data_IF_257291447558
#
_entry.id   IF_257291447558
#
_cell.length_a   1.000
_cell.length_b   1.000
_cell.length_c   1.000
_cell.angle_alpha   90.00
_cell.angle_beta   90.00
_cell.angle_gamma   90.00
#
_symmetry.space_group_name_H-M   'P 1'
#
loop_
_entity.id
_entity.type
_entity.pdbx_description
1 polymer ?
#
# COMPACT_ATOMS: atom_id res chain seq x y z
N UNK A 1 0.22 -45.44 28.29
CA UNK A 1 0.64 -44.30 27.28
C UNK A 1 0.03 -44.41 25.77
N UNK A 2 -1.52 -43.96 25.87
CA UNK A 2 -1.91 -44.16 24.30
C UNK A 2 -3.21 -43.23 24.16
N UNK A 3 -3.49 -42.57 25.40
CA UNK A 3 -4.71 -41.99 24.86
C UNK A 3 -4.27 -40.07 25.02
N UNK A 4 -3.68 -39.52 25.81
CA UNK A 4 -3.12 -38.50 25.60
C UNK A 4 -2.27 -37.13 24.52
N UNK A 5 -2.11 -38.79 23.52
CA UNK A 5 -1.99 -37.95 22.01
C UNK A 5 -2.26 -37.77 21.47
N UNK A 6 -3.87 -37.81 21.26
CA UNK A 6 -5.25 -38.13 20.32
C UNK A 6 -6.00 -36.45 20.93
N UNK A 7 -5.50 -36.19 22.43
CA UNK A 7 -6.62 -34.97 22.32
C UNK A 7 -5.84 -33.42 21.90
N UNK A 8 -4.75 -33.87 21.46
CA UNK A 8 -3.94 -32.24 20.97
C UNK A 8 -3.96 -31.97 19.35
N UNK A 9 -4.80 -32.52 18.72
CA UNK A 9 -5.30 -32.44 17.33
C UNK A 9 -6.63 -31.74 16.74
N UNK A 10 -6.97 -30.56 17.61
CA UNK A 10 -8.48 -30.27 17.68
C UNK A 10 -8.46 -28.50 17.60
N UNK A 11 -6.90 -28.16 18.24
CA UNK A 11 -6.95 -26.87 17.70
C UNK A 11 -6.49 -25.85 16.98
N UNK A 12 -5.89 -26.21 15.63
CA UNK A 12 -5.24 -25.74 14.59
C UNK A 12 -6.20 -25.55 12.74
N UNK A 13 -8.34 -25.09 13.91
CA UNK A 13 -9.08 -24.88 12.76
C UNK A 13 -9.54 -23.92 12.57
N UNK A 14 -8.83 -22.57 13.40
CA UNK A 14 -9.03 -21.15 13.03
C UNK A 14 -7.94 -20.69 12.47
N UNK A 15 -8.44 -20.79 10.83
CA UNK A 15 -7.77 -20.14 10.33
C UNK A 15 -7.84 -18.34 10.45
N UNK A 16 -7.33 -17.46 10.56
CA UNK A 16 -7.11 -16.83 10.47
C UNK A 16 -7.95 -16.03 8.95
N UNK A 17 -9.23 -16.16 8.80
CA UNK A 17 -9.66 -15.31 7.58
C UNK A 17 -9.14 -14.29 7.67
N UNK A 18 -7.72 -13.79 6.94
CA UNK A 18 -7.19 -12.85 6.67
C UNK A 18 -7.50 -12.17 5.58
N UNK A 19 -8.98 -11.32 5.90
CA UNK A 19 -9.45 -10.19 4.85
C UNK A 19 -8.14 -9.82 4.59
N UNK A 20 -7.68 -10.41 3.53
CA UNK A 20 -6.39 -9.19 2.42
C UNK A 20 -7.22 -7.94 1.98
N UNK A 21 -6.86 -7.12 2.62
CA UNK A 21 -7.62 -5.52 2.99
C UNK A 21 -6.59 -5.30 1.57
N UNK A 22 -7.38 -5.30 0.32
CA UNK A 22 -6.52 -5.02 -0.65
C UNK A 22 -5.78 -3.32 -0.97
N UNK A 23 -4.48 -3.89 -0.78
CA UNK A 23 -3.82 -2.70 -0.69
C UNK A 23 -2.63 -2.70 -2.13
N UNK A 24 -3.07 -1.33 -2.55
CA UNK A 24 -2.62 -1.09 -4.06
C UNK A 24 -0.84 -0.59 -3.80
N UNK A 25 0.28 -1.63 -4.45
CA UNK A 25 1.24 -1.29 -3.73
C UNK A 25 2.19 -0.71 -5.43
N UNK A 26 2.70 0.34 -5.35
CA UNK A 26 3.00 1.05 -6.36
C UNK A 26 4.85 1.13 -6.15
N UNK A 27 5.25 0.81 -7.29
CA UNK A 27 6.63 1.69 -7.62
C UNK A 27 6.89 2.07 -8.19
N UNK A 28 7.34 3.88 -7.88
CA UNK A 28 7.16 5.21 -8.55
C UNK A 28 8.55 5.24 -9.59
N UNK A 29 8.89 6.33 -9.97
CA UNK A 29 9.90 6.59 -10.26
C UNK A 29 10.66 8.22 -9.65
N UNK A 30 11.65 8.02 -9.26
CA UNK A 30 12.38 9.14 -8.88
C UNK A 30 12.16 9.44 -7.14
N UNK A 31 10.91 8.96 -6.19
CA UNK A 31 10.85 8.73 -4.89
C UNK A 31 9.75 9.91 -4.86
N UNK A 32 8.86 10.06 -6.38
CA UNK A 32 7.67 11.12 -6.11
C UNK A 32 6.36 10.11 -6.24
N UNK A 33 5.66 10.47 -5.87
CA UNK A 33 4.48 9.40 -5.90
C UNK A 33 2.90 10.56 -5.92
N UNK A 34 2.00 10.34 -6.68
CA UNK A 34 0.94 10.85 -6.60
C UNK A 34 -0.32 9.86 -5.93
N UNK A 35 -0.84 10.73 -5.41
CA UNK A 35 -2.08 10.45 -4.44
C UNK A 35 -3.37 11.01 -4.75
N UNK A 36 -4.23 10.49 -5.05
CA UNK A 36 -5.61 10.68 -5.48
C UNK A 36 -6.95 11.24 -4.51
N UNK A 37 -7.62 11.82 -4.93
CA UNK A 37 -8.28 12.71 -3.79
C UNK A 37 -9.30 11.97 -2.81
N UNK A 38 -9.37 10.54 -3.36
CA UNK A 38 -10.55 9.17 -2.77
C UNK A 38 -9.52 8.65 -1.70
N UNK A 39 -8.24 8.97 -1.78
CA UNK A 39 -7.31 8.04 -0.71
C UNK A 39 -7.54 7.90 0.65
N UNK A 40 -8.12 7.48 1.71
CA UNK A 40 -8.52 7.31 2.64
C UNK A 40 -6.97 7.39 3.98
N UNK A 41 -5.96 6.79 3.52
CA UNK A 41 -5.14 6.42 4.06
C UNK A 41 -3.72 6.00 3.31
N UNK A 42 -2.74 6.29 3.58
CA UNK A 42 -1.43 5.93 2.65
C UNK A 42 -0.50 5.72 3.77
N UNK A 43 0.83 4.62 3.03
CA UNK A 43 1.71 4.47 4.09
C UNK A 43 2.76 4.35 2.99
N UNK A 44 3.83 4.97 3.15
CA UNK A 44 5.48 5.12 2.34
C UNK A 44 5.95 4.50 3.31
N UNK A 45 6.48 3.89 2.36
CA UNK A 45 7.82 2.82 2.98
C UNK A 45 8.89 3.00 2.24
N UNK A 46 9.64 3.97 3.00
CA UNK A 46 11.00 4.47 2.35
C UNK A 46 12.18 3.46 2.66
N UNK A 47 13.15 3.04 1.93
CA UNK A 47 13.82 2.56 2.26
C UNK A 47 15.36 3.44 2.55
N UNK A 48 16.63 3.74 3.36
CA UNK A 48 17.28 4.34 3.51
C UNK A 48 18.42 3.98 2.87
N UNK A 49 19.43 4.06 2.78
CA UNK A 49 21.14 4.02 2.93
C UNK A 49 21.26 3.88 4.03
N UNK A 50 22.27 2.77 4.50
CA UNK A 50 22.72 2.79 6.25
C UNK A 50 23.37 3.65 6.53
N UNK A 51 22.88 4.36 7.97
CA UNK A 51 23.42 5.04 8.61
C UNK A 51 23.32 6.66 7.66
N UNK A 52 22.04 6.49 7.33
CA UNK A 52 22.02 7.85 6.91
C UNK A 52 20.50 8.81 7.49
N UNK A 53 20.54 9.69 7.26
CA UNK A 53 19.58 10.53 7.76
C UNK A 53 17.66 9.92 7.69
N UNK A 54 16.92 10.11 8.73
CA UNK A 54 15.54 9.99 8.29
C UNK A 54 15.37 10.70 6.81
N UNK A 55 14.14 10.29 6.34
CA UNK A 55 13.72 11.08 4.89
C UNK A 55 13.02 11.97 5.48
N UNK A 56 12.80 13.41 4.58
CA UNK A 56 11.74 14.12 4.29
C UNK A 56 10.72 13.88 3.10
N UNK A 57 9.34 13.96 3.90
CA UNK A 57 8.63 13.81 3.25
C UNK A 57 7.71 15.63 2.44
N UNK A 58 7.85 15.67 1.18
CA UNK A 58 7.45 16.85 0.72
C UNK A 58 6.00 16.77 -0.02
N UNK A 59 5.46 17.82 0.71
CA UNK A 59 3.54 17.64 0.48
C UNK A 59 3.58 18.37 -0.93
N UNK A 60 2.55 18.13 -1.78
CA UNK A 60 1.91 18.86 -3.03
C UNK A 60 2.01 20.28 -2.57
N UNK A 61 1.79 21.06 -1.40
CA UNK A 61 1.88 22.39 -0.80
C UNK A 61 3.18 22.97 -0.65
N UNK A 62 4.29 22.06 -1.18
CA UNK A 62 5.69 22.50 -0.60
C UNK A 62 6.10 22.46 0.75
N UNK A 63 4.96 21.80 1.81
CA UNK A 63 5.28 22.19 3.04
C UNK A 63 6.36 20.65 3.77
N UNK A 64 6.85 20.43 4.47
CA UNK A 64 7.48 19.54 4.80
C UNK A 64 7.42 18.99 6.13
N UNK A 65 7.35 17.60 5.95
CA UNK A 65 7.12 16.31 7.07
C UNK A 65 8.38 15.91 7.44
N UNK A 66 9.32 15.77 8.65
CA UNK A 66 9.99 15.06 9.37
C UNK A 66 9.51 14.32 10.14
N UNK A 67 10.71 13.09 10.75
CA UNK A 67 10.24 12.25 11.59
C UNK A 67 9.80 13.06 13.36
N UNK A 68 10.97 14.11 13.38
CA UNK A 68 10.05 15.32 14.57
C UNK A 68 9.36 16.09 14.41
N UNK A 69 8.74 15.94 13.52
CA UNK A 69 8.02 17.55 13.07
C UNK A 69 6.72 16.95 12.49
N UNK A 70 5.84 16.82 12.31
CA UNK A 70 4.98 16.30 11.39
C UNK A 70 3.13 16.44 12.23
N UNK A 71 1.94 16.82 11.34
CA UNK A 71 0.70 17.10 12.04
C UNK A 71 0.47 15.60 12.91
N UNK A 72 -0.50 15.90 13.88
CA UNK A 72 -1.04 14.46 14.29
C UNK A 72 -1.74 13.45 13.69
N UNK A 73 -2.24 13.49 12.28
CA UNK A 73 -2.99 12.90 11.31
C UNK A 73 -1.70 12.14 10.92
N UNK A 74 -0.32 12.08 11.02
CA UNK A 74 1.09 11.57 10.64
C UNK A 74 1.37 10.89 11.90
N UNK A 75 1.56 9.41 11.72
CA UNK A 75 2.70 8.58 12.30
C UNK A 75 4.01 8.19 11.60
N UNK A 76 5.24 8.13 12.31
CA UNK A 76 6.25 8.08 11.41
C UNK A 76 7.20 7.20 12.40
N UNK A 77 7.06 6.39 12.04
CA UNK A 77 8.22 4.70 12.44
C UNK A 77 9.72 4.78 11.94
N UNK A 78 10.42 4.64 12.49
CA UNK A 78 11.91 4.99 11.88
C UNK A 78 12.73 3.76 12.40
N UNK A 79 13.18 3.01 11.67
CA UNK A 79 14.61 2.12 11.97
C UNK A 79 15.86 2.47 11.04
N UNK A 80 16.40 1.80 11.46
CA UNK A 80 17.99 2.19 10.44
C UNK A 80 18.13 2.56 9.43
N UNK A 81 17.47 2.19 8.83
CA UNK A 81 17.62 1.83 7.17
C UNK A 81 16.32 1.96 6.40
N UNK A 82 15.16 2.01 7.26
CA UNK A 82 13.57 2.42 6.99
C UNK A 82 13.01 3.01 7.48
N UNK A 83 11.80 3.99 6.84
CA UNK A 83 10.89 5.17 7.39
C UNK A 83 9.75 4.11 6.86
N UNK A 84 8.61 3.96 8.17
CA UNK A 84 7.18 3.91 7.25
C UNK A 84 6.67 5.29 7.79
N UNK A 85 5.74 5.64 7.14
CA UNK A 85 5.32 7.45 7.14
C UNK A 85 3.98 6.68 6.93
N UNK A 86 2.98 6.84 8.18
CA UNK A 86 1.37 6.68 7.66
C UNK A 86 0.46 8.03 7.71
N UNK A 87 -0.12 8.03 6.82
CA UNK A 87 -0.71 9.70 6.74
C UNK A 87 -2.66 9.38 6.53
N UNK A 88 -3.60 9.71 7.69
CA UNK A 88 -4.62 9.67 7.49
C UNK A 88 -5.16 10.85 6.57
N UNK A 89 -6.11 10.43 5.48
CA UNK A 89 -6.31 11.60 5.05
C UNK A 89 -5.53 12.65 4.34
N UNK A 90 -4.36 11.90 3.19
CA UNK A 90 -3.66 12.62 2.85
C UNK A 90 -4.12 13.35 1.90
N UNK A 91 -3.41 14.98 1.29
CA UNK A 91 -3.65 15.97 0.32
C UNK A 91 -3.32 14.98 -0.81
N UNK A 92 -4.56 15.30 -1.23
CA UNK A 92 -4.19 14.58 -3.05
C UNK A 92 -3.10 15.44 -3.41
N UNK A 93 -2.37 14.90 -4.85
CA UNK A 93 -1.22 15.44 -5.33
C UNK A 93 -0.15 15.22 -5.83
N UNK A 94 0.96 15.41 -5.96
CA UNK A 94 2.21 14.90 -5.61
C UNK A 94 3.22 15.20 -4.46
N UNK A 95 3.78 14.38 -4.04
CA UNK A 95 4.00 14.07 -3.16
C UNK A 95 5.35 13.69 -3.20
N UNK A 96 6.77 13.76 -2.84
CA UNK A 96 8.41 13.25 -2.89
C UNK A 96 8.81 13.19 -1.19
N UNK A 97 9.32 11.81 -1.42
CA UNK A 97 10.50 11.43 -0.52
C UNK A 97 12.06 12.31 -0.93
N UNK A 98 12.26 12.41 -0.04
CA UNK A 98 13.91 13.31 -0.07
C UNK A 98 14.87 12.89 1.18
N UNK A 99 15.97 12.39 0.89
CA UNK A 99 17.29 11.71 1.39
C UNK A 99 18.22 10.71 0.99
N UNK A 100 19.05 10.09 1.56
CA UNK A 100 19.78 9.09 0.85
C UNK A 100 18.87 8.31 0.64
N UNK A 101 18.21 7.90 -0.31
CA UNK A 101 17.13 7.16 -0.54
C UNK A 101 17.44 5.54 -1.73
N UNK A 102 17.07 4.51 -1.20
CA UNK A 102 17.57 3.62 -2.11
C UNK A 102 16.24 3.64 -3.30
N UNK A 103 16.45 3.26 -4.52
CA UNK A 103 15.52 2.95 -5.42
C UNK A 103 14.42 2.03 -5.29
N UNK A 104 14.14 1.03 -4.45
CA UNK A 104 13.22 0.11 -4.34
C UNK A 104 11.99 0.56 -2.84
N UNK A 105 11.70 1.59 -3.47
CA UNK A 105 10.26 2.29 -2.08
C UNK A 105 9.06 1.85 -2.94
N UNK A 106 8.21 1.78 -1.52
CA UNK A 106 6.86 1.40 -2.02
C UNK A 106 5.91 2.34 -1.31
N UNK A 107 4.89 2.60 -1.68
CA UNK A 107 3.67 2.98 -1.41
C UNK A 107 2.64 2.25 -0.69
N UNK A 108 1.80 2.12 0.28
CA UNK A 108 0.87 1.48 0.53
C UNK A 108 -0.89 2.28 0.29
N UNK A 109 -1.29 2.60 -0.38
CA UNK A 109 -2.57 3.04 -0.43
C UNK A 109 -4.08 2.49 0.10
N UNK A 110 -4.65 2.96 0.90
CA UNK A 110 -6.46 1.92 1.16
C UNK A 110 -7.24 3.29 0.91
N UNK A 111 -8.09 2.88 0.24
CA UNK A 111 -9.31 3.52 -0.64
C UNK A 111 -10.38 2.44 -0.97
N UNK A 112 -11.54 3.77 -1.04
CA UNK A 112 -13.17 2.35 -1.39
C UNK A 112 -12.84 2.39 -2.98
N UNK A 113 -11.74 2.86 -3.60
CA UNK A 113 -11.91 2.74 -4.95
C UNK A 113 -10.70 1.59 -5.14
N UNK A 114 -11.54 0.72 -5.81
CA UNK A 114 -11.57 -0.54 -6.48
C UNK A 114 -11.45 -0.96 -7.96
N UNK A 115 -10.63 -1.63 -9.00
CA UNK A 115 -10.70 -2.22 -10.26
C UNK A 115 -11.61 -3.30 -10.12
N UNK A 116 -13.01 -3.27 -10.50
CA UNK A 116 -13.63 -4.73 -11.02
C UNK A 116 -13.21 -4.70 -12.38
N UNK A 117 -12.54 -5.99 -12.41
CA UNK A 117 -12.45 -6.29 -13.83
C UNK A 117 -12.79 -7.57 -14.39
N UNK A 118 -13.20 -8.08 -15.84
CA UNK A 118 -13.89 -9.60 -16.11
C UNK A 118 -12.54 -10.59 -15.85
N UNK A 119 -12.58 -11.50 -15.60
CA UNK A 119 -11.72 -12.66 -15.25
C UNK A 119 -11.22 -13.37 -16.68
N UNK A 120 -10.07 -12.95 -17.08
CA UNK A 120 -9.50 -13.83 -18.31
C UNK A 120 -9.92 -15.35 -18.09
N UNK A 121 -10.33 -15.49 -19.44
CA UNK A 121 -10.61 -17.25 -19.93
C UNK A 121 -9.26 -18.34 -19.00
N UNK A 122 -9.47 -19.45 -19.06
CA UNK A 122 -8.60 -20.10 -18.52
C UNK A 122 -7.62 -20.65 -19.25
N UNK A 123 -8.57 -20.75 -21.02
CA UNK A 123 -8.14 -21.41 -22.38
C UNK A 123 -8.05 -20.22 -23.21
N UNK A 124 -6.77 -20.30 -24.07
CA UNK A 124 -6.83 -19.37 -25.08
C UNK A 124 -6.22 -20.35 -26.60
N UNK A 125 -6.60 -20.05 -27.52
CA UNK A 125 -6.50 -20.24 -28.63
C UNK A 125 -5.64 -19.10 -29.58
N UNK A 126 -4.33 -20.47 -30.19
CA UNK A 126 -3.96 -19.14 -31.12
C UNK A 126 -4.24 -18.00 -32.28
N UNK A 127 -4.18 -17.17 -32.46
CA UNK A 127 -5.39 -16.25 -32.92
C UNK A 127 -6.70 -15.45 -32.70
N UNK A 128 -7.06 -16.24 -31.66
CA UNK A 128 -8.13 -15.71 -30.91
C UNK A 128 -8.15 -14.36 -30.73
N UNK A 129 -8.93 -13.72 -30.56
CA UNK A 129 -9.21 -11.89 -30.01
C UNK A 129 -10.11 -11.91 -28.65
N UNK A 130 -9.76 -11.84 -27.93
CA UNK A 130 -10.62 -11.69 -26.27
C UNK A 130 -10.87 -10.02 -26.28
N UNK A 131 -12.76 -10.03 -26.18
CA UNK A 131 -12.99 -8.41 -25.43
C UNK A 131 -13.06 -8.57 -24.49
N UNK A 132 -12.42 -7.81 -23.35
CA UNK A 132 -11.91 -7.80 -22.02
C UNK A 132 -11.89 -6.61 -21.70
N UNK A 133 -13.27 -6.02 -20.76
CA UNK A 133 -13.96 -4.95 -19.59
C UNK A 133 -13.48 -5.32 -18.42
N UNK A 134 -13.26 -3.52 -17.91
CA UNK A 134 -12.91 -3.45 -16.62
C UNK A 134 -13.59 -1.85 -16.31
N UNK A 135 -14.05 -2.13 -14.75
CA UNK A 135 -14.87 -0.80 -14.34
C UNK A 135 -14.14 -0.10 -12.53
N UNK A 136 -14.06 0.70 -13.06
CA UNK A 136 -13.72 1.25 -11.69
C UNK A 136 -14.86 1.79 -10.85
N UNK A 137 -14.50 1.14 -9.51
CA UNK A 137 -16.00 1.23 -8.69
C UNK A 137 -15.29 1.93 -7.36
N UNK A 138 -16.55 2.92 -6.64
CA UNK A 138 -16.10 3.45 -5.22
C UNK A 138 -16.84 3.13 -4.58
N UNK A 139 -16.83 2.00 -3.53
CA UNK A 139 -17.26 1.19 -2.74
C UNK A 139 -18.01 0.49 -3.52
N UNK A 140 -19.66 0.94 -2.99
CA UNK A 140 -20.38 0.07 -4.22
C UNK A 140 -21.39 0.62 -5.51
N UNK A 141 -20.60 1.70 -5.72
CA UNK A 141 -21.17 2.47 -7.08
C UNK A 141 -20.22 2.64 -7.88
N UNK A 142 -20.30 1.99 -9.88
CA UNK A 142 -19.61 2.57 -10.76
C UNK A 142 -18.95 3.54 -10.67
N UNK A 143 -17.52 4.15 -10.80
CA UNK A 143 -17.62 5.29 -11.27
C UNK A 143 -17.35 5.71 -12.83
N UNK A 144 -17.80 6.89 -12.89
CA UNK A 144 -18.44 7.29 -14.44
C UNK A 144 -17.37 8.39 -14.97
#
# INVERSE_FOLDING_TARGET
MSVLKRLLLLLIWISPFSWAQDSTSMSLLDNRFRIDQDVQSVSFIIHRQKSSEAAILVRPDGQKYYAWRHPNNVTWYQQPDLDIVSIEKPMAGPWQALGKISPHNSITVLSDVHLSAQQLPERLYQGETLKFSAQLWQGNEPLQ
#
